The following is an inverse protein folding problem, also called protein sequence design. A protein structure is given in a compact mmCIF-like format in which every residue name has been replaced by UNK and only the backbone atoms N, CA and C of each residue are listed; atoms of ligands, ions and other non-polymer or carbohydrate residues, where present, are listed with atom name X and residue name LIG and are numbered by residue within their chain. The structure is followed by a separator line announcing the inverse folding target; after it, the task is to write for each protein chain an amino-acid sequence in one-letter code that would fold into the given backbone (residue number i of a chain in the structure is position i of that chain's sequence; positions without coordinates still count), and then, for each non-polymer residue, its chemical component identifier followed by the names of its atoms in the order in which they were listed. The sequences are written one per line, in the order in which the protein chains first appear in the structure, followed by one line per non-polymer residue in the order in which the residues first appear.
data_IF_769747986722
#
_entry.id   IF_769747986722
#
_cell.length_a   1.000
_cell.length_b   1.000
_cell.length_c   1.000
_cell.angle_alpha   90.00
_cell.angle_beta   90.00
_cell.angle_gamma   90.00
#
_symmetry.space_group_name_H-M   'P 1'
#
loop_
_entity.id
_entity.type
_entity.pdbx_description
1 polymer ?
#
# COMPACT_ATOMS: atom_id res chain seq x y z
N UNK A 1 -34.74 -31.93 1.60
CA UNK A 1 -34.06 -30.17 2.95
C UNK A 1 -33.32 -30.51 2.43
N UNK A 2 -33.15 -29.15 2.01
CA UNK A 2 -33.19 -27.42 1.73
C UNK A 2 -32.32 -27.01 2.49
N UNK A 3 -31.28 -25.71 2.13
CA UNK A 3 -30.52 -25.01 2.53
C UNK A 3 -28.83 -25.46 2.35
N UNK A 4 -28.46 -26.32 1.33
CA UNK A 4 -27.36 -25.79 0.76
C UNK A 4 -27.36 -24.77 0.27
N UNK A 5 -26.83 -23.78 1.08
CA UNK A 5 -26.44 -22.05 0.32
C UNK A 5 -25.16 -22.28 -0.65
N UNK A 6 -25.49 -22.46 -2.05
CA UNK A 6 -24.03 -22.47 -2.98
C UNK A 6 -23.53 -20.99 -2.83
N UNK A 7 -22.74 -20.93 -1.61
CA UNK A 7 -22.17 -19.71 -1.31
C UNK A 7 -21.26 -19.82 -2.35
N UNK A 8 -20.81 -19.10 -3.32
CA UNK A 8 -20.06 -18.79 -3.92
C UNK A 8 -19.19 -18.47 -3.20
N UNK A 9 -17.93 -19.25 -2.44
CA UNK A 9 -16.93 -19.08 -1.35
C UNK A 9 -15.75 -17.81 -1.68
N UNK A 10 -16.02 -17.33 -2.55
CA UNK A 10 -15.12 -15.99 -3.15
C UNK A 10 -15.54 -14.73 -2.23
N UNK A 11 -16.66 -14.35 -1.67
CA UNK A 11 -17.28 -13.14 -1.41
C UNK A 11 -17.51 -13.33 -0.04
N UNK A 12 -16.53 -14.40 0.95
CA UNK A 12 -16.67 -13.77 1.73
C UNK A 12 -15.64 -13.06 2.87
N UNK A 13 -15.90 -12.32 3.55
CA UNK A 13 -14.90 -11.44 4.37
C UNK A 13 -14.17 -12.27 5.17
N UNK A 14 -12.41 -11.67 4.56
CA UNK A 14 -11.16 -12.24 4.94
C UNK A 14 -10.65 -11.73 6.20
N UNK A 15 -10.61 -12.34 7.45
CA UNK A 15 -9.72 -12.38 8.89
C UNK A 15 -8.23 -12.59 8.38
N UNK A 16 -7.82 -10.96 8.26
CA UNK A 16 -6.31 -11.11 8.07
C UNK A 16 -5.01 -11.08 9.03
N UNK A 17 -5.13 -11.31 9.97
CA UNK A 17 -4.58 -11.54 11.41
C UNK A 17 -4.11 -12.97 11.68
N UNK A 18 -5.78 -14.01 11.55
CA UNK A 18 -5.58 -15.68 11.28
C UNK A 18 -5.51 -15.88 10.23
N UNK A 19 -5.66 -15.44 9.50
CA UNK A 19 -5.64 -16.93 7.88
C UNK A 19 -4.50 -16.02 7.26
N UNK A 20 -3.83 -17.49 7.31
CA UNK A 20 -2.63 -18.07 6.79
C UNK A 20 -2.79 -19.01 5.24
N UNK A 21 -3.85 -18.94 4.96
CA UNK A 21 -4.10 -19.51 3.86
C UNK A 21 -5.52 -19.47 3.22
N UNK A 22 -5.63 -19.41 1.99
CA UNK A 22 -7.06 -18.55 1.08
C UNK A 22 -7.35 -19.88 0.13
N UNK A 23 -8.14 -20.11 -0.28
CA UNK A 23 -8.59 -21.08 -1.99
C UNK A 23 -8.20 -20.31 -2.72
N UNK A 24 -7.52 -20.77 -3.95
CA UNK A 24 -7.29 -20.66 -5.60
C UNK A 24 -8.72 -19.68 -6.28
N UNK A 25 -9.63 -20.18 -5.77
CA UNK A 25 -10.80 -19.44 -5.98
C UNK A 25 -11.24 -18.12 -5.23
N UNK A 26 -11.05 -18.25 -3.88
CA UNK A 26 -11.02 -17.02 -3.10
C UNK A 26 -10.10 -15.67 -3.73
N UNK A 27 -8.52 -15.98 -3.98
CA UNK A 27 -7.53 -15.60 -4.27
C UNK A 27 -7.87 -13.94 -5.71
N UNK A 28 -8.57 -14.93 -6.86
CA UNK A 28 -8.97 -13.80 -7.81
C UNK A 28 -10.31 -13.30 -7.65
N UNK A 29 -11.10 -13.61 -6.22
CA UNK A 29 -12.11 -13.30 -5.86
C UNK A 29 -11.87 -11.16 -5.28
N UNK A 30 -12.98 -10.29 -5.85
CA UNK A 30 -12.82 -9.34 -5.25
C UNK A 30 -12.47 -8.86 -4.06
N UNK A 31 -12.78 -9.37 -3.15
CA UNK A 31 -13.07 -9.41 -1.15
C UNK A 31 -11.45 -9.78 -0.99
N UNK A 32 -11.01 -10.74 -1.58
CA UNK A 32 -8.99 -10.92 -1.44
C UNK A 32 -8.49 -9.50 -2.17
N UNK A 33 -8.84 -9.30 -3.12
CA UNK A 33 -8.08 -8.23 -4.02
C UNK A 33 -8.23 -6.95 -3.68
N UNK A 34 -9.26 -6.74 -3.31
CA UNK A 34 -9.67 -5.14 -2.49
C UNK A 34 -8.79 -5.28 -1.17
N UNK A 35 -9.15 -6.03 -0.42
CA UNK A 35 -8.37 -6.62 1.05
C UNK A 35 -6.78 -6.60 0.97
N UNK A 36 -6.48 -7.77 -0.07
CA UNK A 36 -4.71 -7.35 0.27
C UNK A 36 -4.44 -6.34 -0.29
N UNK A 37 -5.10 -5.23 -1.29
CA UNK A 37 -4.34 -3.92 -1.67
C UNK A 37 -4.22 -2.80 -0.11
N UNK A 38 -5.48 -3.14 0.56
CA UNK A 38 -5.83 -2.76 1.67
C UNK A 38 -5.02 -2.64 2.55
N UNK A 39 -4.48 -3.78 3.35
CA UNK A 39 -3.54 -4.07 3.64
C UNK A 39 -2.32 -4.23 3.50
N UNK A 40 -1.57 -4.43 2.52
CA UNK A 40 -0.25 -3.82 1.74
C UNK A 40 0.01 -2.39 1.70
N UNK A 41 -0.89 -1.17 1.45
CA UNK A 41 -0.72 -0.02 1.59
C UNK A 41 -1.06 0.14 3.30
N UNK A 42 -1.66 -0.39 4.18
CA UNK A 42 -1.20 0.13 5.87
C UNK A 42 -0.16 -0.03 6.57
N UNK A 43 0.56 -1.35 5.58
CA UNK A 43 1.81 -1.83 6.11
C UNK A 43 2.74 -1.05 5.59
N UNK A 44 2.83 -0.28 4.50
CA UNK A 44 3.74 0.46 3.52
C UNK A 44 3.50 1.77 3.98
N UNK A 45 2.27 2.28 4.64
CA UNK A 45 1.92 3.52 5.75
C UNK A 45 2.85 3.59 6.99
N UNK A 46 2.33 2.19 7.87
CA UNK A 46 3.23 1.92 9.01
C UNK A 46 4.93 2.24 9.00
N UNK A 47 5.54 1.70 7.50
CA UNK A 47 6.58 1.94 7.48
C UNK A 47 7.25 3.32 7.28
N UNK A 48 6.51 3.91 6.27
CA UNK A 48 7.27 5.34 5.37
C UNK A 48 6.45 6.37 7.13
N UNK A 49 5.57 6.07 7.75
CA UNK A 49 5.52 7.12 9.14
C UNK A 49 7.31 6.76 9.93
N UNK A 50 7.04 5.31 10.14
CA UNK A 50 8.33 5.08 11.13
C UNK A 50 9.72 6.26 10.76
N UNK A 51 9.77 6.11 9.31
CA UNK A 51 11.19 6.81 8.76
C UNK A 51 10.78 8.15 8.18
N UNK A 52 9.70 8.62 8.14
CA UNK A 52 9.56 9.91 7.67
C UNK A 52 10.00 11.52 8.40
N UNK A 53 10.89 11.06 9.40
CA UNK A 53 11.74 12.04 9.91
C UNK A 53 13.15 11.67 9.81
N UNK A 54 13.39 10.71 9.53
CA UNK A 54 14.66 10.31 8.84
C UNK A 54 15.41 11.32 7.93
N UNK A 55 16.59 11.51 8.09
CA UNK A 55 17.04 12.77 6.82
C UNK A 55 17.45 11.62 5.51
N UNK A 56 17.57 10.14 5.63
CA UNK A 56 17.94 9.63 4.54
C UNK A 56 16.22 9.18 3.69
N UNK A 57 15.29 9.56 4.57
CA UNK A 57 14.05 9.40 3.92
C UNK A 57 13.79 9.42 2.49
N UNK A 58 14.49 10.63 1.81
CA UNK A 58 14.36 11.51 0.60
C UNK A 58 15.49 9.95 -0.46
N UNK A 59 15.96 9.14 -0.16
CA UNK A 59 17.05 7.94 -0.42
C UNK A 59 15.70 7.04 -0.61
N UNK A 60 15.56 6.33 1.01
CA UNK A 60 14.56 5.39 1.11
C UNK A 60 13.22 5.33 -0.23
N UNK A 61 12.44 6.85 -0.14
CA UNK A 61 11.51 6.51 -1.12
C UNK A 61 11.45 6.57 -2.28
N UNK A 62 12.76 6.33 -2.80
CA UNK A 62 13.08 6.40 -4.50
C UNK A 62 12.20 4.87 -4.62
N UNK A 63 12.55 3.85 -3.89
CA UNK A 63 12.31 2.74 -4.54
C UNK A 63 11.04 2.36 -4.44
N UNK A 64 10.11 3.08 -3.27
CA UNK A 64 8.78 2.98 -3.19
C UNK A 64 7.75 3.61 -3.91
N UNK A 65 8.35 4.81 -4.51
CA UNK A 65 7.53 5.96 -5.57
C UNK A 65 8.28 5.14 -7.37
N UNK A 66 8.74 4.87 -7.32
CA UNK A 66 9.54 3.80 -8.45
C UNK A 66 8.26 2.59 -8.73
N UNK A 67 8.26 1.54 -7.89
CA UNK A 67 7.28 0.89 -7.82
C UNK A 67 6.02 0.74 -7.75
N UNK A 68 5.40 1.83 -6.85
CA UNK A 68 4.03 2.64 -6.85
C UNK A 68 3.56 2.77 -8.27
N UNK A 69 4.62 3.81 -9.01
CA UNK A 69 4.54 4.01 -9.98
C UNK A 69 4.17 3.30 -11.27
N UNK A 70 4.94 1.97 -11.32
CA UNK A 70 4.81 1.34 -11.85
C UNK A 70 3.38 0.10 -12.13
N UNK A 71 3.45 0.15 -10.12
CA UNK A 71 2.01 -0.26 -10.06
C UNK A 71 0.73 0.56 -10.43
N UNK A 72 0.62 1.95 -10.68
CA UNK A 72 -0.28 3.02 -11.07
C UNK A 72 -0.60 2.77 -12.30
N UNK A 73 0.81 2.20 -13.36
CA UNK A 73 0.66 2.25 -14.57
C UNK A 73 -0.21 0.65 -15.11
N UNK A 74 0.45 -0.88 -14.66
CA UNK A 74 -0.10 -1.78 -14.43
C UNK A 74 -2.49 -2.53 -14.13
N UNK A 75 -1.92 -1.21 -13.15
CA UNK A 75 -3.32 -1.75 -12.31
C UNK A 75 -4.34 -1.51 -13.28
N UNK A 76 -5.50 -2.32 -13.39
CA UNK A 76 -6.71 -1.72 -14.10
C UNK A 76 -7.72 -1.07 -13.15
N UNK A 77 -7.62 -1.06 -11.96
CA UNK A 77 -8.66 -0.87 -10.88
C UNK A 77 -7.93 0.33 -10.28
N UNK A 78 -9.19 1.53 -11.22
CA UNK A 78 -9.12 3.11 -11.23
C UNK A 78 -9.07 3.59 -9.49
N UNK A 79 -9.74 2.86 -8.96
CA UNK A 79 -9.56 3.64 -7.26
C UNK A 79 -8.12 3.16 -7.00
N UNK A 80 -7.48 1.48 -6.80
CA UNK A 80 -6.40 1.56 -6.82
C UNK A 80 -5.18 2.56 -7.23
N UNK A 81 -5.26 2.94 -8.61
CA UNK A 81 -4.38 3.52 -9.15
C UNK A 81 -4.46 5.15 -8.82
N UNK A 82 -6.12 5.72 -8.06
CA UNK A 82 -5.66 6.80 -7.48
C UNK A 82 -5.09 6.57 -6.25
N UNK A 83 -4.86 5.83 -4.96
CA UNK A 83 -5.05 5.92 -3.87
C UNK A 83 -3.52 5.36 -4.22
N UNK A 84 -2.83 4.86 -5.36
CA UNK A 84 -1.80 4.78 -5.41
C UNK A 84 -0.81 6.20 -5.67
N UNK A 85 -1.95 7.00 -6.65
CA UNK A 85 -1.14 8.02 -6.76
C UNK A 85 -0.65 9.22 -5.79
N UNK A 86 -2.26 9.32 -5.15
CA UNK A 86 -1.92 10.15 -3.91
C UNK A 86 -1.34 9.83 -2.96
N UNK A 87 -0.54 8.77 -2.41
CA UNK A 87 0.09 7.99 -1.65
C UNK A 87 1.88 8.49 -2.17
N UNK A 88 2.04 8.65 -3.98
CA UNK A 88 3.49 8.99 -4.20
C UNK A 88 3.31 10.65 -4.17
N UNK A 89 2.44 11.28 -4.37
CA UNK A 89 2.19 12.52 -4.30
C UNK A 89 2.91 13.25 -2.43
N UNK A 90 2.15 12.46 -1.64
CA UNK A 90 2.53 13.00 -0.28
C UNK A 90 3.98 12.27 -0.18
N UNK A 91 4.23 11.13 -0.68
CA UNK A 91 6.13 10.97 -0.31
C UNK A 91 6.72 11.81 -1.15
N UNK A 92 6.20 12.21 -1.59
CA UNK A 92 7.44 13.88 -2.92
C UNK A 92 7.50 15.05 -2.16
N UNK A 93 6.33 15.19 -1.78
CA UNK A 93 6.02 16.33 -0.69
C UNK A 93 6.79 16.38 0.26
N UNK A 94 6.84 15.12 1.16
CA UNK A 94 7.74 15.08 2.25
C UNK A 94 9.04 14.58 1.88
N UNK A 95 9.86 13.88 1.07
CA UNK A 95 10.85 14.34 0.34
C UNK A 95 11.61 15.19 0.29
N UNK A 96 10.77 16.28 -0.61
CA UNK A 96 10.83 17.79 -0.70
C UNK A 96 10.84 18.21 0.62
N UNK A 97 10.62 18.58 1.75
CA UNK A 97 10.51 19.14 3.06
C UNK A 97 11.91 18.56 3.24
N UNK A 98 12.08 17.41 3.59
CA UNK A 98 13.26 17.13 4.37
C UNK A 98 14.32 17.30 3.55
N UNK A 99 14.69 17.44 2.35
CA UNK A 99 15.50 17.71 1.45
C UNK A 99 15.80 19.26 2.16
N UNK A 100 14.84 19.94 2.35
CA UNK A 100 14.81 21.24 2.73
C UNK A 100 15.28 21.78 3.99
N UNK A 101 14.53 20.98 4.68
CA UNK A 101 15.23 21.36 6.32
C UNK A 101 16.75 20.61 6.23
N UNK A 102 17.18 19.82 5.44
CA UNK A 102 18.43 19.33 5.18
C UNK A 102 19.17 19.89 4.86
N UNK A 103 19.08 21.31 3.96
CA UNK A 103 20.05 22.13 3.27
C UNK A 103 19.74 23.13 4.28
N UNK A 104 18.69 23.96 4.90
CA UNK A 104 18.38 25.23 5.35
C UNK A 104 19.12 24.85 6.96
N UNK A 105 19.23 23.70 7.49
CA UNK A 105 20.24 23.50 8.43
C UNK A 105 21.74 22.69 8.05
N UNK A 106 22.40 23.32 8.42
CA UNK A 106 24.00 22.30 8.72
C UNK A 106 23.72 21.40 9.55
N UNK A 107 23.05 20.42 9.22
CA UNK A 107 23.06 19.40 10.59
C UNK A 107 24.28 19.04 10.90
N UNK A 108 24.84 19.86 11.87
CA UNK A 108 26.06 18.96 13.14
C UNK A 108 25.12 18.34 13.96
N UNK A 109 25.98 17.09 14.03
CA UNK A 109 25.99 16.34 14.89
C UNK A 109 25.56 16.31 16.16
#
# INVERSE_FOLDING_TARGET
DLYKPSNKGGDQPIEWDTTIKVSKQALSGRVYQEGAFEETLKGLLVFLSSVCYSPSFAEIIVHVVMQLRVFAKATTVNRFRRQAKDLIDKLEKNAAWVNRARGAKGLSP
#
